data_IF_966490570549
#
_entry.id   IF_966490570549
#
_cell.length_a   1.000
_cell.length_b   1.000
_cell.length_c   1.000
_cell.angle_alpha   90.00
_cell.angle_beta   90.00
_cell.angle_gamma   90.00
#
_symmetry.space_group_name_H-M   'P 1'
#
loop_
_entity.id
_entity.type
_entity.pdbx_description
1 polymer ?
#
# COMPACT_ATOMS: atom_id res chain seq x y z
N UNK A 1 -12.88 30.84 11.70
CA UNK A 1 -12.00 29.41 12.27
C UNK A 1 -12.55 28.73 11.95
N UNK A 2 -13.81 27.69 11.73
CA UNK A 2 -14.86 26.44 11.17
C UNK A 2 -14.02 26.64 9.84
N UNK A 3 -14.33 27.96 8.70
CA UNK A 3 -13.73 27.30 6.97
C UNK A 3 -12.00 27.12 6.98
N UNK A 4 -11.34 27.50 8.43
CA UNK A 4 -9.91 27.78 7.84
C UNK A 4 -9.67 26.37 8.42
N UNK A 5 -9.93 25.51 9.06
CA UNK A 5 -9.41 24.38 9.62
C UNK A 5 -9.68 22.82 8.33
N UNK A 6 -11.13 23.42 7.79
CA UNK A 6 -11.70 22.75 6.56
C UNK A 6 -10.75 23.34 5.71
N UNK A 7 -9.83 24.00 5.25
CA UNK A 7 -9.13 24.05 4.08
C UNK A 7 -7.93 23.73 4.79
N UNK A 8 -7.16 23.71 5.46
CA UNK A 8 -6.50 23.37 5.90
C UNK A 8 -6.49 21.47 6.16
N UNK A 9 -7.64 21.11 6.43
CA UNK A 9 -7.60 19.39 6.11
C UNK A 9 -7.58 19.25 4.81
N UNK A 10 -8.00 19.97 3.50
CA UNK A 10 -7.84 19.83 2.69
C UNK A 10 -6.56 19.91 1.88
N UNK A 11 -5.65 20.74 2.25
CA UNK A 11 -4.40 21.07 1.92
C UNK A 11 -3.50 20.16 2.19
N UNK A 12 -4.14 19.50 3.26
CA UNK A 12 -3.17 18.25 4.00
C UNK A 12 -3.17 17.16 3.10
N UNK A 13 -4.92 17.05 2.90
CA UNK A 13 -5.17 15.35 2.64
C UNK A 13 -4.94 15.61 0.93
N UNK A 14 -4.59 16.67 0.31
CA UNK A 14 -3.90 17.37 -0.86
C UNK A 14 -2.65 16.68 -1.20
N UNK A 15 -1.94 16.71 0.11
CA UNK A 15 -0.67 16.76 0.28
C UNK A 15 -0.35 15.31 0.18
N UNK A 16 -1.09 14.54 1.31
CA UNK A 16 -0.97 12.96 1.55
C UNK A 16 -1.23 12.71 -0.06
N UNK A 17 -2.30 12.68 -0.46
CA UNK A 17 -2.62 12.25 -1.83
C UNK A 17 -1.51 12.52 -2.95
N UNK A 18 -0.94 13.29 -3.08
CA UNK A 18 0.56 13.27 -3.95
C UNK A 18 1.29 12.96 -3.44
N UNK A 19 1.86 12.73 -1.91
CA UNK A 19 2.61 11.50 -2.21
C UNK A 19 2.65 10.35 -1.89
N UNK A 20 1.34 9.59 -1.71
CA UNK A 20 1.00 8.62 -2.28
C UNK A 20 1.09 8.42 -3.40
N UNK A 21 0.53 9.17 -4.56
CA UNK A 21 0.87 9.23 -6.04
C UNK A 21 2.25 9.01 -6.16
N UNK A 22 3.17 9.61 -5.52
CA UNK A 22 4.65 9.40 -5.61
C UNK A 22 5.02 7.89 -5.45
N UNK A 23 4.68 7.52 -4.67
CA UNK A 23 4.38 5.96 -4.17
C UNK A 23 4.63 5.09 -5.55
N UNK A 24 3.80 5.22 -6.33
CA UNK A 24 3.67 4.59 -7.50
C UNK A 24 5.35 4.60 -8.72
N UNK A 25 5.53 5.71 -8.64
CA UNK A 25 7.29 5.61 -8.75
C UNK A 25 7.92 5.11 -7.54
N UNK A 26 7.96 5.41 -6.77
CA UNK A 26 8.53 4.61 -5.70
C UNK A 26 8.70 3.00 -6.13
N UNK A 27 7.54 2.48 -6.47
CA UNK A 27 7.32 0.64 -6.64
C UNK A 27 7.84 0.53 -7.97
N UNK A 28 7.67 1.40 -8.69
CA UNK A 28 8.14 1.10 -10.43
C UNK A 28 10.20 1.35 -10.07
N UNK A 29 10.48 1.75 -9.54
CA UNK A 29 11.83 1.54 -9.25
C UNK A 29 12.57 0.84 -7.91
N UNK A 30 11.42 0.37 -7.05
CA UNK A 30 12.12 -1.10 -6.50
C UNK A 30 11.97 -1.61 -7.34
N UNK A 31 11.15 -2.15 -8.25
CA UNK A 31 10.61 -3.13 -9.19
C UNK A 31 11.71 -3.12 -9.90
N UNK A 32 11.85 -2.46 -10.97
CA UNK A 32 13.03 -2.37 -11.75
C UNK A 32 14.14 -1.92 -11.05
N UNK A 33 14.64 -1.87 -10.11
CA UNK A 33 16.31 -1.88 -9.16
C UNK A 33 16.36 -3.60 -9.17
N UNK A 34 15.45 -4.32 -8.59
CA UNK A 34 15.63 -5.18 -7.98
C UNK A 34 15.01 -6.66 -9.20
N UNK A 35 15.33 -5.97 -10.15
CA UNK A 35 14.64 -7.20 -11.50
C UNK A 35 15.53 -7.31 -12.78
N UNK A 36 15.94 -8.22 -13.16
CA UNK A 36 16.35 -8.13 -14.48
C UNK A 36 16.00 -7.14 -15.35
N UNK A 37 17.42 -6.06 -16.08
CA UNK A 37 17.33 -5.19 -16.44
C UNK A 37 16.44 -5.06 -18.41
N UNK A 38 16.12 -6.48 -19.00
CA UNK A 38 15.68 -6.84 -20.15
C UNK A 38 13.43 -6.59 -19.43
N UNK A 39 13.26 -6.29 -18.26
CA UNK A 39 11.95 -6.46 -17.45
C UNK A 39 11.59 -5.17 -17.23
N UNK A 40 12.60 -3.92 -17.20
CA UNK A 40 12.36 -2.93 -17.23
C UNK A 40 11.32 -1.77 -17.83
N UNK A 41 11.26 -1.73 -19.21
CA UNK A 41 10.19 -1.56 -19.42
C UNK A 41 8.55 -2.35 -19.30
N UNK A 42 8.65 -3.07 -19.30
CA UNK A 42 7.47 -4.35 -18.85
C UNK A 42 6.93 -3.59 -17.33
N UNK A 43 8.22 -3.81 -16.57
CA UNK A 43 7.63 -3.44 -15.12
C UNK A 43 7.22 -1.84 -14.75
N UNK A 44 8.20 -1.06 -15.58
CA UNK A 44 7.26 0.62 -15.68
C UNK A 44 5.61 0.38 -16.50
N UNK A 45 5.46 -0.12 -17.71
CA UNK A 45 4.29 -0.02 -17.74
C UNK A 45 3.06 -1.26 -17.20
N UNK A 46 3.46 -1.50 -16.19
CA UNK A 46 2.54 -2.93 -15.43
C UNK A 46 2.12 -1.46 -14.13
N UNK A 47 2.81 -1.01 -13.67
CA UNK A 47 3.10 0.36 -12.43
C UNK A 47 1.98 1.40 -12.85
N UNK A 48 2.73 2.07 -14.30
CA UNK A 48 1.84 3.04 -14.61
C UNK A 48 0.49 3.04 -15.03
N UNK A 49 -0.40 1.34 -15.20
CA UNK A 49 -1.25 1.23 -15.59
C UNK A 49 -2.35 0.33 -14.81
N UNK A 50 -1.17 0.36 -13.05
CA UNK A 50 -1.92 -0.19 -11.61
C UNK A 50 -2.75 1.26 -11.39
N UNK A 51 -2.01 2.31 -11.51
CA UNK A 51 -2.96 3.54 -11.36
C UNK A 51 -4.31 3.91 -12.66
N UNK A 52 -3.81 4.12 -13.65
CA UNK A 52 -4.84 4.29 -14.67
C UNK A 52 -5.98 3.32 -14.57
N UNK A 53 -5.61 1.89 -14.42
CA UNK A 53 -6.48 1.18 -13.95
C UNK A 53 -7.62 1.43 -12.97
N UNK A 54 -6.94 1.01 -11.66
CA UNK A 54 -7.62 1.79 -10.67
C UNK A 54 -8.05 3.25 -10.72
N UNK A 55 -7.70 3.91 -11.43
CA UNK A 55 -8.41 5.47 -11.12
C UNK A 55 -9.58 5.54 -11.66
N UNK A 56 -9.61 4.68 -13.02
CA UNK A 56 -10.84 4.56 -13.74
C UNK A 56 -11.99 3.45 -12.88
N UNK A 57 -11.11 2.18 -12.88
CA UNK A 57 -12.33 1.45 -12.10
C UNK A 57 -12.70 1.89 -10.84
N UNK A 58 -11.37 2.26 -10.11
CA UNK A 58 -11.92 2.79 -8.41
C UNK A 58 -13.34 4.20 -8.38
N UNK A 59 -13.02 4.72 -9.51
CA UNK A 59 -14.24 5.96 -9.93
C UNK A 59 -15.77 4.81 -10.22
N UNK A 60 -15.32 4.43 -11.23
CA UNK A 60 -16.66 4.16 -12.04
C UNK A 60 -17.74 2.87 -10.97
N UNK A 61 -16.67 2.17 -10.06
CA UNK A 61 -17.45 0.68 -9.54
C UNK A 61 -16.95 0.97 -8.12
N UNK A 62 -15.88 1.24 -7.86
CA UNK A 62 -15.21 0.60 -6.49
C UNK A 62 -15.35 1.76 -5.25
N UNK A 63 -15.44 2.97 -5.31
CA UNK A 63 -15.93 3.31 -4.87
C UNK A 63 -17.10 3.45 -4.14
N UNK A 64 -17.78 3.24 -5.18
CA UNK A 64 -19.47 2.81 -4.15
C UNK A 64 -19.36 1.66 -3.64
N UNK A 65 -18.97 0.89 -4.30
CA UNK A 65 -18.56 -0.91 -3.27
C UNK A 65 -17.94 0.02 -1.91
N UNK A 66 -16.95 0.56 -1.97
CA UNK A 66 -16.29 0.72 -0.66
C UNK A 66 -17.03 1.99 0.53
N UNK A 67 -17.83 2.72 -0.01
CA UNK A 67 -18.24 4.08 0.83
C UNK A 67 -19.83 3.90 0.30
N UNK A 68 -20.41 3.50 -0.54
CA UNK A 68 -21.64 3.69 -1.00
C UNK A 68 -22.86 2.99 -0.29
N UNK A 69 -22.93 3.21 1.17
CA UNK A 69 -23.92 3.06 2.47
C UNK A 69 -23.36 1.81 3.57
N UNK A 70 -24.01 1.84 4.22
CA UNK A 70 -23.64 1.42 5.18
C UNK A 70 -24.58 -0.37 5.71
N UNK A 71 -24.36 -0.72 4.93
CA UNK A 71 -24.85 -2.87 4.98
C UNK A 71 -23.13 -3.47 5.50
N UNK A 72 -23.02 -4.52 6.03
CA UNK A 72 -21.98 -5.04 6.62
C UNK A 72 -21.15 -5.52 5.54
N UNK A 73 -21.03 -5.55 4.76
CA UNK A 73 -20.47 -6.03 3.14
C UNK A 73 -20.05 -5.19 2.60
N UNK A 74 -21.33 -4.79 1.70
CA UNK A 74 -20.51 -3.81 0.04
C UNK A 74 -21.64 -2.61 0.68
N UNK A 75 -21.37 -1.61 -0.42
CA UNK A 75 -21.56 -0.31 -0.50
C UNK A 75 -22.56 -0.49 -2.17
N UNK A 76 -23.97 0.21 -1.75
CA UNK A 76 -24.59 -0.28 -2.87
C UNK A 76 -25.00 0.55 -3.71
N UNK A 77 -24.77 2.27 -3.18
CA UNK A 77 -24.71 3.07 -4.41
C UNK A 77 -23.74 3.99 -4.51
N UNK A 78 -24.41 4.78 -5.56
CA UNK A 78 -23.10 5.83 -6.01
C UNK A 78 -22.32 5.14 -7.50
N UNK A 79 -22.98 4.09 -7.59
CA UNK A 79 -22.20 3.37 -8.88
C UNK A 79 -22.48 4.44 -10.16
N UNK A 80 -20.92 4.88 -10.69
CA UNK A 80 -20.88 5.29 -12.26
C UNK A 80 -20.76 7.15 -11.85
N UNK A 81 -21.44 7.41 -10.38
CA UNK A 81 -22.01 8.96 -10.01
C UNK A 81 -21.40 8.74 -8.63
N UNK A 82 -20.30 8.94 -8.25
CA UNK A 82 -19.43 8.92 -6.99
C UNK A 82 -20.17 10.16 -6.47
N UNK A 83 -20.50 10.99 -6.60
CA UNK A 83 -20.64 12.26 -6.28
C UNK A 83 -21.55 12.49 -5.68
N UNK A 84 -22.89 11.78 -6.47
CA UNK A 84 -24.36 11.65 -5.42
C UNK A 84 -24.16 10.82 -3.86
N UNK A 85 -22.90 10.92 -3.31
CA UNK A 85 -22.77 10.45 -2.11
C UNK A 85 -22.49 11.78 -1.20
N UNK A 86 -22.13 13.00 -1.67
CA UNK A 86 -21.93 13.98 -0.94
C UNK A 86 -23.29 14.58 -0.68
N UNK A 87 -22.99 14.88 0.60
CA UNK A 87 -24.15 15.86 1.40
C UNK A 87 -24.34 16.67 0.82
N UNK A 88 -25.63 17.71 0.89
CA UNK A 88 -25.47 19.05 0.17
C UNK A 88 -24.63 20.42 -0.11
N UNK A 89 -24.08 20.61 0.81
CA UNK A 89 -22.99 20.56 0.70
C UNK A 89 -21.38 20.41 -0.08
N UNK A 90 -21.43 19.15 -0.82
CA UNK A 90 -20.63 18.59 -1.38
C UNK A 90 -19.28 18.14 -0.66
N UNK A 91 -19.67 17.36 0.96
CA UNK A 91 -18.98 16.82 1.45
C UNK A 91 -18.55 15.18 1.73
N UNK A 92 -18.00 14.78 2.06
CA UNK A 92 -18.13 13.66 2.43
C UNK A 92 -17.04 12.91 3.37
N UNK A 93 -17.42 12.96 4.26
CA UNK A 93 -16.47 12.39 5.92
C UNK A 93 -15.56 13.75 5.85
N UNK A 94 -16.37 14.93 6.39
CA UNK A 94 -15.49 16.20 6.76
C UNK A 94 -14.97 16.76 5.22
N UNK A 95 -14.84 16.34 4.06
CA UNK A 95 -14.08 16.56 2.97
C UNK A 95 -14.74 16.91 1.89
N UNK A 96 -14.44 17.81 0.70
CA UNK A 96 -15.09 17.84 -0.66
C UNK A 96 -15.03 16.53 -1.13
N UNK A 97 -15.94 16.01 -1.26
CA UNK A 97 -15.66 14.43 -2.08
C UNK A 97 -14.77 14.46 -2.76
N UNK A 98 -14.44 15.07 -3.94
CA UNK A 98 -13.36 15.25 -5.11
C UNK A 98 -12.03 14.71 -4.03
N UNK A 99 -11.76 15.89 -2.88
CA UNK A 99 -10.36 15.31 -2.32
C UNK A 99 -10.60 14.03 -1.37
N UNK A 100 -11.63 14.03 -0.63
CA UNK A 100 -11.43 12.58 -0.02
C UNK A 100 -11.26 10.86 -1.39
N UNK A 101 -12.06 11.67 -2.55
CA UNK A 101 -12.08 10.28 -3.56
C UNK A 101 -10.80 10.31 -3.97
N UNK A 102 -9.75 11.08 -4.51
CA UNK A 102 -8.85 11.26 -4.83
C UNK A 102 -7.40 10.50 -3.80
N UNK A 103 -7.43 11.21 -2.80
CA UNK A 103 -6.98 9.89 -1.85
C UNK A 103 -6.73 8.99 -1.55
N UNK A 104 -8.23 8.06 -1.95
CA UNK A 104 -8.84 6.86 -1.96
C UNK A 104 -8.57 5.73 -3.09
N UNK A 105 -8.51 7.10 -3.99
CA UNK A 105 -7.99 6.61 -5.62
C UNK A 105 -6.71 5.61 -5.54
N UNK A 106 -5.65 6.85 -4.73
CA UNK A 106 -4.35 6.26 -4.80
C UNK A 106 -3.95 5.34 -3.65
N UNK A 107 -4.45 5.37 -2.58
CA UNK A 107 -4.73 4.02 -1.79
C UNK A 107 -5.12 2.71 -2.92
N UNK A 108 -5.98 2.00 -3.51
CA UNK A 108 -6.78 1.31 -4.53
C UNK A 108 -5.68 1.13 -5.17
N UNK A 109 -4.89 2.20 -6.15
CA UNK A 109 -3.72 1.42 -6.84
C UNK A 109 -2.70 0.75 -6.34
N UNK A 110 -2.04 1.10 -5.39
CA UNK A 110 -1.02 0.77 -4.17
C UNK A 110 -1.55 -0.45 -3.70
N UNK A 111 -2.81 -1.20 -3.49
CA UNK A 111 -2.94 -2.62 -3.31
C UNK A 111 -2.94 -3.24 -4.56
N UNK A 112 -2.81 -2.63 -6.17
CA UNK A 112 -2.68 -3.49 -6.75
C UNK A 112 -1.45 -3.56 -7.38
N UNK A 113 -0.76 -2.46 -7.00
CA UNK A 113 1.02 -2.59 -7.34
C UNK A 113 1.63 -3.36 -6.48
N UNK A 114 1.47 -3.88 -4.79
CA UNK A 114 1.88 -4.58 -4.35
C UNK A 114 2.12 -6.21 -4.83
N UNK A 115 1.15 -6.39 -5.22
CA UNK A 115 1.20 -7.97 -6.29
C UNK A 115 2.35 -7.72 -7.46
N UNK A 116 2.37 -6.91 -7.94
CA UNK A 116 3.20 -6.34 -9.12
C UNK A 116 5.10 -7.30 -9.25
N UNK A 117 5.05 -7.34 -7.98
CA UNK A 117 6.57 -7.42 -7.87
C UNK A 117 6.49 -9.10 -7.77
N UNK A 118 5.64 -9.67 -6.85
CA UNK A 118 6.10 -10.69 -6.44
C UNK A 118 5.56 -11.74 -7.71
N UNK A 119 4.89 -11.19 -9.21
CA UNK A 119 4.62 -12.24 -10.24
C UNK A 119 5.73 -11.45 -11.11
N UNK A 120 6.74 -10.24 -11.15
CA UNK A 120 7.34 -10.11 -12.11
C UNK A 120 7.86 -10.71 -12.81
N UNK A 121 8.93 -10.77 -13.75
CA UNK A 121 9.01 -11.33 -14.93
C UNK A 121 8.66 -12.40 -15.40
N UNK A 122 7.10 -12.99 -14.67
CA UNK A 122 7.22 -14.45 -15.45
C UNK A 122 5.53 -14.21 -15.47
N UNK A 123 4.97 -12.88 -15.55
CA UNK A 123 3.21 -12.65 -16.08
C UNK A 123 3.23 -12.22 -16.93
N UNK A 124 1.94 -12.84 -17.84
CA UNK A 124 2.09 -12.01 -19.09
C UNK A 124 1.35 -10.49 -19.19
N UNK A 125 1.35 -9.31 -19.97
CA UNK A 125 1.00 -8.26 -19.44
C UNK A 125 -0.71 -8.08 -19.40
N UNK A 126 -1.14 -8.64 -20.49
CA UNK A 126 -2.90 -9.00 -20.08
C UNK A 126 -3.15 -9.50 -19.10
N UNK A 127 -2.82 -10.84 -18.30
CA UNK A 127 -3.16 -11.27 -17.25
C UNK A 127 -3.01 -10.32 -15.86
N UNK A 128 -1.67 -9.53 -16.40
CA UNK A 128 -2.00 -8.26 -15.39
C UNK A 128 -2.87 -7.52 -15.24
N UNK A 129 -2.72 -6.65 -16.40
CA UNK A 129 -4.11 -5.79 -16.26
C UNK A 129 -5.50 -6.34 -16.14
N UNK A 130 -5.98 -7.76 -16.44
CA UNK A 130 -7.37 -8.56 -16.17
C UNK A 130 -6.91 -8.31 -14.51
N UNK A 131 -6.15 -8.79 -13.68
CA UNK A 131 -5.60 -8.83 -12.48
C UNK A 131 -6.00 -7.56 -11.63
N UNK A 132 -5.23 -6.18 -11.59
CA UNK A 132 -5.23 -5.07 -11.65
C UNK A 132 -7.07 -4.40 -11.44
N UNK A 133 -7.64 -4.67 -12.29
CA UNK A 133 -8.49 -4.59 -12.80
C UNK A 133 -9.57 -5.37 -11.83
N UNK A 134 -9.22 -6.04 -11.84
CA UNK A 134 -10.20 -6.84 -10.47
C UNK A 134 -10.04 -6.78 -8.78
N UNK A 135 -8.88 -6.51 -8.66
CA UNK A 135 -8.41 -5.60 -7.40
C UNK A 135 -9.34 -4.53 -7.35
N UNK A 136 -8.99 -3.64 -8.17
CA UNK A 136 -9.35 -2.08 -8.26
C UNK A 136 -11.15 -1.90 -8.08
N UNK A 137 -11.61 -2.93 -8.95
CA UNK A 137 -13.16 -2.92 -8.86
C UNK A 137 -13.90 -4.00 -7.85
N UNK A 138 -13.05 -4.96 -7.53
CA UNK A 138 -13.94 -5.72 -6.63
C UNK A 138 -12.90 -6.10 -4.80
N UNK A 139 -12.26 -6.14 -5.24
CA UNK A 139 -11.13 -7.56 -3.88
C UNK A 139 -10.76 -5.92 -3.16
N UNK A 140 -10.15 -5.38 -3.43
CA UNK A 140 -9.62 -3.72 -2.46
C UNK A 140 -11.35 -3.06 -2.01
N UNK A 141 -11.73 -2.76 -2.98
CA UNK A 141 -13.30 -1.85 -2.65
C UNK A 141 -13.51 -2.87 -1.52
N UNK A 142 -14.32 -4.25 -1.60
CA UNK A 142 -14.94 -4.79 -0.53
C UNK A 142 -14.59 -4.99 0.41
N UNK A 143 -12.99 -5.55 0.90
CA UNK A 143 -12.00 -5.30 2.26
C UNK A 143 -11.93 -4.05 2.44
N UNK A 144 -11.84 -3.47 1.98
CA UNK A 144 -12.04 -1.99 2.21
C UNK A 144 -13.39 -1.05 2.66
N UNK A 145 -14.67 -1.50 2.35
CA UNK A 145 -15.93 -1.66 2.68
C UNK A 145 -15.92 -2.16 4.05
N UNK A 146 -15.67 -2.92 4.49
CA UNK A 146 -15.15 -3.79 5.48
C UNK A 146 -15.07 -3.24 6.68
N UNK A 147 -13.47 -2.46 6.69
CA UNK A 147 -12.64 -1.95 7.64
C UNK A 147 -13.32 -0.25 7.89
N UNK A 148 -13.48 0.55 6.48
CA UNK A 148 -13.52 1.73 6.46
C UNK A 148 -14.80 2.41 6.02
N UNK A 149 -15.35 1.49 5.18
CA UNK A 149 -16.53 1.85 4.76
C UNK A 149 -18.05 1.99 5.55
N UNK A 150 -17.50 1.14 6.75
CA UNK A 150 -18.86 0.96 8.06
C UNK A 150 -19.11 -0.58 7.94
N UNK A 151 -18.56 -1.38 7.57
CA UNK A 151 -18.72 -2.71 7.28
C UNK A 151 -18.76 -3.49 8.29
N UNK A 152 -18.62 -4.54 8.36
CA UNK A 152 -18.91 -5.77 9.38
C UNK A 152 -17.24 -5.35 10.67
N UNK A 153 -16.28 -5.71 9.39
CA UNK A 153 -15.04 -5.45 10.83
C UNK A 153 -15.02 -3.88 11.31
N UNK A 154 -15.13 -2.81 10.82
CA UNK A 154 -15.53 -1.49 11.20
C UNK A 154 -16.87 -1.64 12.41
N UNK A 155 -17.27 -2.07 12.34
CA UNK A 155 -19.17 -2.22 13.43
C UNK A 155 -18.58 -3.39 14.62
N UNK A 156 -17.49 -4.36 14.62
CA UNK A 156 -16.64 -5.13 15.79
C UNK A 156 -15.59 -4.04 16.56
N UNK A 157 -15.08 -3.02 15.80
CA UNK A 157 -14.18 -1.96 16.39
C UNK A 157 -12.81 -2.61 15.99
N UNK A 158 -13.19 -3.35 14.92
CA UNK A 158 -11.37 -3.58 13.95
C UNK A 158 -10.65 -2.06 14.06
N UNK A 159 -9.30 -1.82 14.21
CA UNK A 159 -8.91 -0.72 13.93
C UNK A 159 -7.61 -1.04 12.93
N UNK A 160 -7.69 0.05 11.89
CA UNK A 160 -6.89 -0.08 10.56
C UNK A 160 -6.83 1.30 10.03
N UNK A 161 -5.64 1.86 11.07
CA UNK A 161 -5.78 3.47 10.98
C UNK A 161 -5.34 3.99 8.75
N UNK A 162 -4.24 3.32 8.73
CA UNK A 162 -3.63 3.53 7.26
C UNK A 162 -3.78 2.65 6.18
N UNK A 163 -4.19 1.49 6.27
CA UNK A 163 -4.51 0.59 5.21
C UNK A 163 -3.27 -0.67 5.50
N UNK A 164 -3.02 -0.95 6.48
CA UNK A 164 -2.11 -2.61 7.00
C UNK A 164 -2.95 -3.46 6.36
N UNK A 165 -4.09 -3.31 7.02
CA UNK A 165 -4.91 -5.00 6.49
C UNK A 165 -5.45 -4.45 5.22
N UNK A 166 -6.51 -2.91 4.93
CA UNK A 166 -6.75 -2.89 3.60
C UNK A 166 -6.48 -2.52 2.48
N UNK A 167 -5.22 -2.52 2.46
CA UNK A 167 -4.26 -2.31 1.27
C UNK A 167 -2.96 -3.21 1.41
N UNK A 168 -2.08 -3.30 2.43
CA UNK A 168 -1.13 -4.46 1.87
C UNK A 168 -1.49 -5.46 2.65
N UNK A 169 -1.97 -6.33 3.46
CA UNK A 169 -2.16 -7.68 3.52
C UNK A 169 -3.06 -8.36 2.41
N UNK A 170 -4.24 -6.63 1.22
CA UNK A 170 -5.26 -7.45 0.42
C UNK A 170 -4.16 -7.67 -0.71
N UNK A 171 -3.29 -6.76 -1.05
CA UNK A 171 -2.14 -7.03 -1.70
C UNK A 171 -1.52 -7.75 -1.98
N UNK A 172 -0.76 -8.44 -0.50
CA UNK A 172 0.21 -9.06 -0.23
C UNK A 172 -0.51 -10.50 -0.27
N UNK A 173 -1.56 -11.28 0.36
CA UNK A 173 -2.33 -12.36 -0.01
C UNK A 173 -2.74 -12.43 -1.81
N UNK A 174 -3.09 -11.61 -2.08
CA UNK A 174 -3.11 -11.47 -3.91
C UNK A 174 -1.67 -11.78 -4.59
N UNK A 175 -0.45 -11.18 -4.24
CA UNK A 175 0.71 -11.11 -4.47
C UNK A 175 1.34 -12.41 -3.96
N UNK A 176 1.36 -13.78 -2.70
CA UNK A 176 1.06 -15.06 -2.37
C UNK A 176 0.07 -16.01 -3.62
N UNK A 177 -0.99 -15.79 -3.68
CA UNK A 177 -1.60 -16.33 -4.62
C UNK A 177 -0.78 -16.35 -6.17
N UNK A 178 -1.03 -15.24 -6.72
CA UNK A 178 -0.38 -14.47 -7.75
C UNK A 178 1.22 -15.54 -8.04
N UNK A 179 2.23 -15.13 -7.03
CA UNK A 179 3.28 -16.05 -7.02
C UNK A 179 3.06 -17.31 -7.14
N UNK A 180 2.24 -18.16 -6.15
CA UNK A 180 1.92 -19.54 -5.96
C UNK A 180 1.21 -19.97 -7.81
N UNK A 181 0.92 -19.60 -8.37
CA UNK A 181 0.28 -19.63 -9.63
C UNK A 181 1.47 -19.63 -10.87
N UNK A 182 2.07 -18.74 -10.79
CA UNK A 182 3.11 -18.30 -11.78
C UNK A 182 4.05 -19.11 -11.36
N UNK A 183 4.46 -19.80 -10.19
CA UNK A 183 5.50 -20.41 -9.81
C UNK A 183 6.74 -19.60 -9.77
N UNK A 184 8.45 -20.43 -9.74
CA UNK A 184 9.77 -19.47 -9.74
C UNK A 184 10.12 -18.63 -10.92
N UNK A 185 10.60 -17.78 -10.78
CA UNK A 185 11.05 -17.28 -11.88
C UNK A 185 12.15 -18.24 -12.61
N UNK A 186 12.46 -17.80 -14.03
CA UNK A 186 13.52 -18.52 -15.17
C UNK A 186 14.70 -18.71 -14.11
N UNK A 187 15.54 -19.50 -13.83
CA UNK A 187 17.14 -19.56 -13.62
C UNK A 187 16.61 -19.46 -12.05
N UNK A 188 15.48 -19.08 -11.35
CA UNK A 188 16.12 -19.62 -9.68
C UNK A 188 16.59 -20.68 -9.41
N UNK A 189 16.39 -21.53 -9.73
CA UNK A 189 16.49 -23.11 -8.88
C UNK A 189 17.42 -23.73 -9.98
N UNK A 190 18.80 -24.24 -9.95
CA UNK A 190 19.38 -25.52 -10.27
C UNK A 190 18.45 -26.65 -11.03
N UNK A 191 18.97 -27.94 -11.60
CA UNK A 191 18.37 -29.10 -11.92
C UNK A 191 18.38 -29.62 -10.60
N UNK A 192 18.94 -29.69 -9.65
CA UNK A 192 19.34 -30.26 -8.27
C UNK A 192 18.40 -29.91 -7.38
N UNK A 193 17.55 -28.90 -7.49
CA UNK A 193 16.52 -27.81 -6.79
C UNK A 193 17.48 -26.47 -5.81
N UNK A 194 18.30 -26.38 -6.00
CA UNK A 194 18.98 -25.31 -4.96
C UNK A 194 18.87 -23.99 -5.40
N UNK A 195 18.27 -22.89 -4.89
CA UNK A 195 18.14 -21.84 -5.12
C UNK A 195 19.47 -21.17 -5.77
N UNK A 196 19.13 -20.20 -6.67
CA UNK A 196 20.47 -19.29 -7.41
C UNK A 196 19.88 -17.94 -7.21
N UNK A 197 20.99 -17.11 -6.85
CA UNK A 197 20.77 -15.75 -6.70
C UNK A 197 20.67 -15.04 -8.13
N UNK A 198 19.33 -14.07 -7.53
CA UNK A 198 19.12 -13.26 -9.51
C UNK A 198 19.02 -12.33 -8.63
N UNK A 199 20.60 -11.29 -9.12
CA UNK A 199 20.31 -9.72 -8.65
C UNK A 199 19.81 -9.18 -9.12
N UNK A 200 19.11 -7.64 -8.74
CA UNK A 200 18.89 -7.05 -9.41
C UNK A 200 19.96 -6.18 -9.97
N UNK A 201 19.43 -5.44 -11.12
CA UNK A 201 20.61 -4.72 -12.33
C UNK A 201 20.66 -3.22 -11.68
N UNK A 202 19.76 -2.98 -11.12
CA UNK A 202 20.01 -1.61 -10.32
C UNK A 202 20.01 -1.36 -8.94
N UNK A 203 20.65 -1.65 -7.73
CA UNK A 203 20.13 -1.74 -6.49
C UNK A 203 19.69 -0.15 -5.82
N UNK A 204 20.86 0.52 -6.45
CA UNK A 204 20.71 2.43 -6.49
C UNK A 204 19.05 2.80 -6.73
N UNK A 205 18.61 2.35 -7.74
CA UNK A 205 17.41 2.65 -8.14
C UNK A 205 16.39 2.37 -7.45
N UNK A 206 16.58 0.75 -6.92
CA UNK A 206 15.30 -0.11 -5.92
C UNK A 206 16.04 0.92 -4.63
N UNK A 207 17.09 1.27 -4.11
CA UNK A 207 16.99 1.71 -2.57
C UNK A 207 16.30 3.22 -2.74
N UNK A 208 16.52 4.30 -3.65
CA UNK A 208 15.86 5.49 -3.84
C UNK A 208 13.99 5.13 -4.09
N UNK A 209 13.93 4.49 -4.61
CA UNK A 209 12.37 4.17 -4.70
C UNK A 209 12.12 3.47 -3.22
N UNK A 210 12.86 2.93 -2.11
CA UNK A 210 12.40 2.55 -0.92
C UNK A 210 11.95 4.19 -0.13
N UNK A 211 13.04 5.05 -0.76
CA UNK A 211 12.98 6.26 0.39
C UNK A 211 11.68 7.04 -0.18
N UNK A 212 11.03 6.70 -1.19
CA UNK A 212 9.84 7.87 -1.70
C UNK A 212 8.60 7.10 -0.91
N UNK A 213 8.98 5.77 -0.99
CA UNK A 213 7.87 4.96 -0.08
C UNK A 213 7.66 5.35 1.47
N UNK A 214 8.50 6.15 2.19
CA UNK A 214 9.07 5.99 3.30
C UNK A 214 7.16 6.92 3.65
N UNK A 215 7.03 7.62 3.72
CA UNK A 215 6.04 8.64 4.54
C UNK A 215 4.91 9.11 4.05
N UNK A 216 4.50 9.16 2.87
CA UNK A 216 2.95 9.54 2.16
C UNK A 216 2.16 8.99 2.84
N UNK A 217 2.10 7.96 3.39
CA UNK A 217 0.57 7.00 3.60
C UNK A 217 0.07 7.25 5.12
N UNK A 218 1.22 7.11 6.15
CA UNK A 218 0.59 6.89 7.33
C UNK A 218 -0.22 9.00 7.62
N UNK A 219 0.84 9.51 7.83
CA UNK A 219 0.58 10.87 8.23
C UNK A 219 -0.89 11.56 7.00
N UNK A 220 -0.70 11.12 5.87
CA UNK A 220 -1.94 11.78 5.27
C UNK A 220 -3.10 10.93 5.67
N UNK A 221 -3.22 9.97 6.10
CA UNK A 221 -4.59 8.96 6.68
C UNK A 221 -5.39 9.94 7.80
N UNK A 222 -4.34 10.62 8.36
CA UNK A 222 -5.48 11.82 9.67
C UNK A 222 -6.48 11.84 8.52
N UNK A 223 -6.40 12.42 7.19
CA UNK A 223 -6.99 13.12 6.30
C UNK A 223 -7.84 14.91 7.13
N UNK A 224 -6.87 15.61 7.94
CA UNK A 224 -7.08 16.34 8.79
C UNK A 224 -5.68 17.14 8.84
N UNK A 225 -5.37 18.23 9.48
CA UNK A 225 -4.46 18.85 10.19
C UNK A 225 -4.34 18.90 11.28
N UNK A 226 -3.95 18.22 12.13
CA UNK A 226 -4.00 17.63 13.37
C UNK A 226 -2.90 17.64 13.92
N UNK A 227 -2.76 17.72 15.38
CA UNK A 227 -1.47 17.78 16.33
C UNK A 227 -0.82 16.67 16.47
N UNK A 228 -1.29 15.50 16.29
CA UNK A 228 -0.77 13.86 16.61
C UNK A 228 -0.13 13.77 15.10
N UNK A 229 0.19 14.79 13.84
CA UNK A 229 0.82 14.46 12.61
C UNK A 229 2.65 13.78 12.83
N UNK A 230 2.82 14.62 14.31
CA UNK A 230 4.12 14.57 14.30
C UNK A 230 4.50 13.46 15.05
N UNK A 231 3.56 12.56 15.94
CA UNK A 231 3.75 11.20 16.29
C UNK A 231 3.48 10.36 15.48
N UNK A 232 2.28 10.37 14.68
CA UNK A 232 2.37 9.25 13.67
C UNK A 232 3.70 9.35 12.82
N UNK A 233 4.11 10.61 11.96
CA UNK A 233 5.41 10.60 11.70
C UNK A 233 6.40 9.79 12.24
N UNK A 234 6.95 10.51 13.35
CA UNK A 234 7.64 9.62 14.36
C UNK A 234 7.40 8.03 14.72
N UNK A 235 6.35 7.59 14.92
CA UNK A 235 6.26 6.21 15.02
C UNK A 235 6.72 5.89 13.48
N UNK A 236 6.20 5.96 12.56
CA UNK A 236 6.44 5.50 11.08
C UNK A 236 8.12 5.10 10.82
N UNK A 237 8.81 6.67 11.06
CA UNK A 237 10.30 6.33 10.67
C UNK A 237 10.89 5.37 11.61
N UNK A 238 10.75 5.44 13.21
CA UNK A 238 10.91 4.38 14.28
C UNK A 238 11.07 3.17 14.12
N UNK A 239 9.98 2.96 13.24
CA UNK A 239 9.29 1.59 13.02
C UNK A 239 10.14 1.03 11.67
N UNK A 240 10.36 1.59 10.74
CA UNK A 240 10.90 1.44 9.53
C UNK A 240 12.31 1.25 9.65
N UNK A 241 12.89 2.26 10.51
CA UNK A 241 14.58 2.02 10.72
C UNK A 241 14.64 1.12 11.65
N UNK A 242 13.80 0.53 12.56
CA UNK A 242 14.17 -0.92 13.42
C UNK A 242 14.52 -1.50 12.71
N UNK A 243 12.89 -2.32 11.78
CA UNK A 243 13.33 -3.14 10.90
C UNK A 243 14.22 -3.67 9.83
N UNK A 244 14.50 -2.16 9.90
CA UNK A 244 15.77 -1.82 8.25
C UNK A 244 17.32 -2.60 9.05
N UNK A 245 17.43 -2.46 10.62
CA UNK A 245 18.45 -2.55 10.88
C UNK A 245 18.61 -3.66 11.81
N UNK A 246 17.65 -4.44 12.16
CA UNK A 246 17.18 -5.38 12.44
C UNK A 246 17.49 -6.38 11.34
N UNK A 247 17.04 -6.34 10.22
CA UNK A 247 17.02 -6.99 8.92
C UNK A 247 18.72 -7.15 8.83
N UNK A 248 19.02 -5.82 8.52
CA UNK A 248 20.72 -5.90 8.34
C UNK A 248 21.83 -6.79 9.00
N UNK A 249 21.12 -6.70 10.54
CA UNK A 249 21.78 -7.52 11.61
C UNK A 249 21.76 -9.20 11.20
N UNK A 250 20.49 -9.66 11.48
CA UNK A 250 19.87 -10.84 10.97
C UNK A 250 20.57 -11.38 9.53
N UNK A 251 20.75 -10.40 7.89
CA UNK A 251 21.38 -11.04 7.08
C UNK A 251 22.77 -11.05 7.29
N UNK A 252 23.56 -10.06 7.96
CA UNK A 252 24.86 -10.15 8.65
C UNK A 252 25.35 -11.34 9.01
N UNK A 253 24.85 -11.61 10.15
CA UNK A 253 25.12 -12.57 11.14
C UNK A 253 25.05 -14.24 10.16
N UNK A 254 23.94 -14.12 9.25
CA UNK A 254 23.23 -15.61 8.97
C UNK A 254 24.13 -16.01 7.76
N UNK A 255 24.73 -14.62 7.27
CA UNK A 255 25.14 -14.98 5.90
C UNK A 255 26.64 -14.39 5.50
N UNK A 256 27.25 -13.68 6.99
CA UNK A 256 28.75 -13.27 7.18
C UNK A 256 28.72 -11.82 6.48
N UNK A 257 27.87 -11.30 5.29
CA UNK A 257 27.67 -10.45 5.29
C UNK A 257 26.22 -9.55 5.01
N UNK A 258 26.07 -7.99 5.11
CA UNK A 258 24.42 -7.63 5.16
C UNK A 258 24.10 -7.83 4.02
N UNK A 259 22.83 -7.84 3.33
CA UNK A 259 22.17 -8.49 2.46
C UNK A 259 21.28 -6.85 1.45
N UNK A 260 21.62 -6.14 0.49
CA UNK A 260 20.92 -4.88 0.24
C UNK A 260 19.57 -4.45 0.02
N UNK A 261 19.28 -5.93 -0.61
CA UNK A 261 18.03 -6.19 -1.19
C UNK A 261 17.01 -6.57 0.05
N UNK A 262 17.47 -7.23 0.90
CA UNK A 262 16.70 -8.16 2.11
C UNK A 262 16.60 -6.85 3.27
N UNK A 263 17.95 -6.31 3.01
CA UNK A 263 17.42 -4.60 4.42
C UNK A 263 16.66 -3.93 4.03
N UNK A 264 16.71 -3.70 2.66
CA UNK A 264 15.76 -2.48 1.90
C UNK A 264 14.07 -3.24 2.25
N UNK A 265 13.76 -4.49 1.90
CA UNK A 265 12.47 -5.06 2.22
C UNK A 265 12.62 -4.88 3.75
N UNK A 266 13.34 -4.82 4.24
CA UNK A 266 12.95 -4.50 6.23
C UNK A 266 12.34 -3.35 6.39
N UNK A 267 12.71 -2.41 5.40
CA UNK A 267 12.23 -1.14 5.77
C UNK A 267 10.66 -0.97 5.39
N UNK A 268 10.60 -1.39 4.16
CA UNK A 268 9.44 -1.92 3.82
C UNK A 268 8.19 -2.34 4.91
N UNK A 269 9.03 -3.30 5.48
CA UNK A 269 8.06 -4.23 6.18
C UNK A 269 7.72 -4.19 7.50
N UNK A 270 8.59 -3.06 7.85
CA UNK A 270 8.15 -2.29 8.66
C UNK A 270 7.30 -1.10 9.06
N UNK A 271 7.09 -0.41 7.16
CA UNK A 271 6.32 0.13 7.09
C UNK A 271 5.16 -0.04 7.15
N UNK A 272 5.34 -1.46 6.46
CA UNK A 272 3.61 -1.97 6.18
C UNK A 272 3.14 -2.43 8.20
N UNK A 273 4.03 -2.87 9.16
CA UNK A 273 3.64 -3.22 9.99
C UNK A 273 3.09 -2.14 10.70
N UNK A 274 3.78 -1.07 10.67
CA UNK A 274 3.11 -0.13 11.64
C UNK A 274 1.75 0.89 10.81
N UNK A 275 1.39 0.46 9.61
CA UNK A 275 0.74 1.30 8.67
C UNK A 275 -1.25 1.32 9.94
N UNK A 276 -1.45 0.18 10.32
CA UNK A 276 -2.29 0.00 10.90
C UNK A 276 -2.87 0.82 12.95
N UNK A 277 -1.50 1.08 13.03
CA UNK A 277 -1.55 1.09 14.66
C UNK A 277 -0.60 2.73 14.70
N UNK A 278 -0.32 3.21 13.90
CA UNK A 278 0.99 4.49 14.51
C UNK A 278 0.12 5.56 14.63
N UNK A 279 -1.13 5.98 14.68
CA UNK A 279 -1.93 6.91 15.68
C UNK A 279 -2.19 6.21 16.78
N UNK A 280 -1.96 5.40 17.00
CA UNK A 280 -2.71 5.02 18.87
C UNK A 280 -1.31 4.40 19.67
N UNK A 281 -0.48 3.96 18.91
CA UNK A 281 1.53 3.49 19.67
C UNK A 281 2.23 4.72 20.03
N UNK A 282 2.98 4.58 20.77
CA UNK A 282 3.92 5.79 21.28
C UNK A 282 5.14 5.35 20.87
N UNK A 283 5.99 6.45 20.52
CA UNK A 283 7.10 5.95 20.52
C UNK A 283 8.13 4.79 20.70
N UNK A 284 7.99 4.37 22.12
CA UNK A 284 8.74 3.04 22.69
C UNK A 284 8.21 1.54 22.28
N UNK A 285 6.74 2.07 21.69
CA UNK A 285 6.23 0.11 21.13
C UNK A 285 6.36 -0.19 19.83
N UNK A 286 7.16 1.15 18.89
CA UNK A 286 7.92 0.63 17.69
C UNK A 286 8.36 -0.81 17.79
N UNK A 287 9.05 -1.22 18.38
CA UNK A 287 10.44 -2.31 18.59
C UNK A 287 9.23 -3.50 19.05
N UNK A 288 8.20 -3.28 19.49
CA UNK A 288 7.21 -4.53 19.59
C UNK A 288 6.53 -4.73 18.23
N UNK A 289 6.07 -3.74 17.98
CA UNK A 289 4.71 -3.90 16.44
C UNK A 289 5.90 -4.31 15.33
N UNK A 290 7.11 -4.22 15.00
CA UNK A 290 7.74 -4.74 13.85
C UNK A 290 8.59 -6.19 14.06
N UNK A 291 8.24 -7.05 15.31
CA UNK A 291 8.40 -7.92 15.48
C UNK A 291 7.00 -9.11 15.03
N UNK A 292 6.59 -9.83 14.20
CA UNK A 292 5.84 -10.79 13.79
C UNK A 292 6.05 -11.28 15.22
N UNK A 293 5.49 -11.70 16.27
CA UNK A 293 4.97 -11.57 17.48
C UNK A 293 4.28 -13.42 17.33
N UNK A 294 4.74 -14.56 17.53
CA UNK A 294 3.73 -15.65 17.32
C UNK A 294 3.08 -15.95 18.67
N UNK A 295 2.94 -14.55 19.88
CA UNK A 295 2.58 -14.71 21.04
C UNK A 295 0.87 -13.98 20.77
N UNK A 296 0.53 -13.16 19.72
CA UNK A 296 -0.79 -12.89 19.49
C UNK A 296 -1.74 -13.97 19.55
N UNK A 297 -1.70 -14.96 20.55
CA UNK A 297 -2.87 -16.04 20.57
C UNK A 297 -4.34 -15.56 21.36
#
# INVERSE_FOLDING_TARGET
MENTQVLLNIVWTMVGAFLVYFMQAGFAMVETGFTRAKNSGNILMKNMMDFVLGSIFFFIIGFALMFGGSNAFIGTAGFFHPKSLADADGMFNGLPIGVFMIFQTVFCATSATIVSGAMAERTKFISYLIYSAAISIFIYPITGHWIWGGGWLSQIGFHDFAGSTAVHMVGGLCALAGAKMVGPRIGKYTKEGKPVAIPGHNLPLGALGVFILWFGFNCGSTTAATYNLGDIAMTTNLAAAAATLVTLIVTWVRYGKPDISMTMNGALAGLVAITASCDVVNDYDFLLYTSPSPRDR
#
